data_IF_628021777115
#
_entry.id   IF_628021777115
#
_cell.length_a   1.000
_cell.length_b   1.000
_cell.length_c   1.000
_cell.angle_alpha   90.00
_cell.angle_beta   90.00
_cell.angle_gamma   90.00
#
_symmetry.space_group_name_H-M   'P 1'
#
loop_
_entity.id
_entity.type
_entity.pdbx_description
1 polymer ?
#
# COMPACT_ATOMS: atom_id res chain seq x y z
N UNK A 1 -67.05 -2.61 20.87
CA UNK A 1 -66.06 -1.69 21.06
C UNK A 1 -64.40 -2.49 20.43
N UNK A 2 -64.22 -1.94 19.20
CA UNK A 2 -62.31 -2.83 18.66
C UNK A 2 -61.55 -2.03 18.91
N UNK A 3 -60.68 -2.61 19.73
CA UNK A 3 -59.16 -1.45 19.46
C UNK A 3 -58.23 -1.65 18.53
N UNK A 4 -58.36 -0.52 17.48
CA UNK A 4 -57.20 -0.76 16.41
C UNK A 4 -55.91 -0.46 17.03
N UNK A 5 -54.86 -1.64 16.78
CA UNK A 5 -53.76 -1.25 17.20
C UNK A 5 -52.82 -1.15 16.19
N UNK A 6 -52.46 0.02 16.11
CA UNK A 6 -51.54 0.71 14.99
C UNK A 6 -49.86 0.28 15.04
N UNK A 7 -49.49 -0.48 14.31
CA UNK A 7 -48.19 -1.28 14.23
C UNK A 7 -47.33 0.18 13.65
N UNK A 8 -46.18 0.86 14.43
CA UNK A 8 -45.23 1.68 13.74
C UNK A 8 -44.32 1.17 13.66
N UNK A 9 -43.72 0.85 12.44
CA UNK A 9 -42.56 0.25 11.88
C UNK A 9 -41.55 1.14 11.63
N UNK A 10 -40.96 1.21 12.63
CA UNK A 10 -39.32 2.26 13.05
C UNK A 10 -38.69 1.97 11.39
N UNK A 11 -38.39 2.02 10.68
CA UNK A 11 -37.47 1.94 9.53
C UNK A 11 -35.78 2.70 10.24
N UNK A 12 -35.10 1.36 10.38
CA UNK A 12 -33.49 1.63 11.28
C UNK A 12 -32.69 1.81 9.89
N UNK A 13 -32.39 3.27 9.29
CA UNK A 13 -31.06 3.45 8.10
C UNK A 13 -30.00 3.03 8.44
N UNK A 14 -29.74 2.10 8.31
CA UNK A 14 -28.18 1.59 8.66
C UNK A 14 -27.30 2.37 7.44
N UNK A 15 -26.88 3.54 7.67
CA UNK A 15 -25.88 4.37 6.73
C UNK A 15 -24.48 3.46 6.28
N UNK A 16 -24.36 2.83 5.76
CA UNK A 16 -23.07 1.93 5.21
C UNK A 16 -22.03 3.07 5.43
N UNK A 17 -21.23 3.04 6.76
CA UNK A 17 -20.00 4.16 6.80
C UNK A 17 -18.93 3.52 5.76
N UNK A 18 -18.82 4.50 4.58
CA UNK A 18 -17.83 3.81 3.95
C UNK A 18 -16.51 3.82 4.36
N UNK A 19 -15.93 2.62 4.46
CA UNK A 19 -14.56 2.29 5.48
C UNK A 19 -13.50 2.77 4.60
N UNK A 20 -12.31 3.85 4.70
CA UNK A 20 -11.08 3.71 4.33
C UNK A 20 -10.27 2.71 4.06
N UNK A 21 -9.63 2.82 2.78
CA UNK A 21 -9.26 1.29 2.61
C UNK A 21 -7.63 1.67 3.14
N UNK A 22 -6.56 0.53 2.88
CA UNK A 22 -5.71 0.14 3.98
C UNK A 22 -4.41 -0.05 2.95
N UNK A 23 -3.40 0.94 3.66
CA UNK A 23 -1.83 0.34 2.39
C UNK A 23 -1.53 -0.55 3.14
N UNK A 24 -1.57 -1.89 2.87
CA UNK A 24 -0.36 -3.07 3.51
C UNK A 24 0.68 -3.52 2.01
N UNK A 25 1.77 -3.64 2.78
CA UNK A 25 3.30 -5.12 2.16
C UNK A 25 3.36 -5.91 2.82
N UNK A 26 2.98 -7.23 1.91
CA UNK A 26 3.21 -8.28 2.48
C UNK A 26 4.83 -8.81 1.80
N UNK A 27 5.43 -9.45 2.73
CA UNK A 27 6.88 -10.09 2.44
C UNK A 27 7.01 -11.36 1.76
N UNK A 28 6.85 -11.91 0.52
CA UNK A 28 6.82 -13.41 -0.12
C UNK A 28 8.44 -13.68 -0.26
N UNK A 29 9.42 -12.88 -0.04
CA UNK A 29 10.71 -13.13 -0.14
C UNK A 29 11.23 -14.63 0.87
N UNK A 30 12.53 -14.68 0.65
CA UNK A 30 13.32 -15.67 1.24
C UNK A 30 13.74 -15.04 2.60
N UNK A 31 13.98 -13.02 2.39
CA UNK A 31 14.56 -12.59 3.65
C UNK A 31 13.77 -11.74 4.15
N UNK A 32 14.23 -11.38 5.48
CA UNK A 32 12.78 -10.05 6.25
C UNK A 32 13.35 -8.58 4.94
N UNK A 33 12.24 -8.06 5.02
CA UNK A 33 12.34 -6.75 4.62
C UNK A 33 11.93 -5.94 5.89
N UNK A 34 12.74 -4.61 6.25
CA UNK A 34 12.60 -3.48 7.14
C UNK A 34 11.39 -2.35 6.95
N UNK A 35 10.64 -1.86 6.96
CA UNK A 35 9.67 -1.42 6.86
C UNK A 35 9.67 -0.02 7.86
N UNK A 36 9.27 1.59 7.24
CA UNK A 36 8.68 2.85 8.29
C UNK A 36 7.66 3.52 7.58
N UNK A 37 6.75 3.86 8.14
CA UNK A 37 5.62 4.86 7.78
C UNK A 37 6.51 6.69 7.95
N UNK A 38 6.54 6.84 7.08
CA UNK A 38 7.41 8.65 6.89
C UNK A 38 6.12 9.37 6.50
N UNK A 39 5.63 10.50 7.42
CA UNK A 39 5.01 11.55 6.98
C UNK A 39 6.01 12.82 7.44
N UNK A 40 5.61 13.81 7.85
CA UNK A 40 6.11 15.21 9.03
C UNK A 40 7.13 14.00 10.32
N UNK A 41 6.82 12.96 10.44
CA UNK A 41 7.21 12.18 11.71
C UNK A 41 7.48 10.67 10.67
N UNK A 42 8.34 10.15 11.36
CA UNK A 42 9.24 8.78 11.32
C UNK A 42 8.56 7.60 12.70
N UNK A 43 8.32 6.10 11.82
CA UNK A 43 8.21 5.73 12.70
C UNK A 43 9.02 4.93 13.11
N UNK A 44 8.35 3.96 14.57
CA UNK A 44 10.08 3.08 14.56
C UNK A 44 9.74 1.84 13.30
N UNK A 45 10.78 1.02 13.52
CA UNK A 45 11.41 -0.30 12.01
C UNK A 45 10.24 -1.21 12.82
N UNK A 46 9.29 -1.55 11.49
CA UNK A 46 9.08 -2.85 11.63
C UNK A 46 9.62 -4.18 10.76
N UNK A 47 10.21 -5.13 11.16
CA UNK A 47 10.67 -5.51 10.57
C UNK A 47 9.10 -7.26 10.04
N UNK A 48 9.40 -7.32 8.94
CA UNK A 48 8.09 -8.00 7.74
C UNK A 48 8.87 -9.57 7.23
N UNK A 49 9.37 -10.39 8.40
CA UNK A 49 9.53 -11.78 7.95
C UNK A 49 8.87 -12.37 6.81
N UNK A 50 9.51 -13.53 6.28
CA UNK A 50 8.82 -13.97 5.22
C UNK A 50 7.28 -14.47 5.71
N UNK A 51 6.72 -14.49 4.83
CA UNK A 51 5.01 -14.55 4.53
C UNK A 51 4.30 -13.86 5.47
N UNK A 52 5.55 -12.51 5.84
CA UNK A 52 3.98 -11.80 6.82
C UNK A 52 3.70 -10.26 6.11
N UNK A 53 2.44 -9.64 6.68
CA UNK A 53 2.37 -8.15 6.32
C UNK A 53 2.50 -7.28 7.29
N UNK A 54 2.46 -6.42 6.56
CA UNK A 54 2.04 -4.83 7.42
C UNK A 54 1.21 -4.11 7.07
N UNK A 55 -0.04 -3.46 7.62
CA UNK A 55 -1.15 -2.69 6.90
C UNK A 55 -1.49 -1.63 8.40
N UNK A 56 -2.10 -0.56 7.33
CA UNK A 56 -2.13 0.23 7.95
C UNK A 56 -3.42 1.49 7.29
N UNK A 57 -4.83 1.88 8.28
CA UNK A 57 -5.51 2.66 7.08
C UNK A 57 -4.73 3.88 6.24
N UNK A 58 -5.64 4.42 5.16
CA UNK A 58 -4.91 5.45 4.90
C UNK A 58 -5.18 6.37 5.46
N UNK A 59 -4.18 7.82 5.45
CA UNK A 59 -4.68 8.64 6.33
C UNK A 59 -3.58 9.96 6.05
N UNK A 60 -3.87 11.12 6.19
CA UNK A 60 -3.46 12.06 5.87
C UNK A 60 -2.62 12.89 7.09
N UNK A 61 -0.92 13.08 6.58
CA UNK A 61 -0.48 13.82 7.53
C UNK A 61 -0.57 15.38 7.09
N UNK A 62 -0.88 16.26 7.96
CA UNK A 62 -1.64 17.51 7.99
C UNK A 62 -0.15 18.40 7.21
N UNK A 63 1.30 18.13 7.67
CA UNK A 63 2.30 18.65 7.62
C UNK A 63 3.05 18.39 6.18
N UNK A 64 3.36 16.75 5.54
CA UNK A 64 3.33 16.31 4.45
C UNK A 64 2.73 16.41 3.50
N UNK A 65 1.68 16.42 3.60
CA UNK A 65 -0.12 15.93 2.71
C UNK A 65 -0.02 14.06 2.17
N UNK A 66 1.41 13.68 2.29
CA UNK A 66 1.13 12.30 2.11
C UNK A 66 2.04 11.61 2.56
N UNK A 67 1.90 10.31 2.72
CA UNK A 67 2.77 9.04 3.47
C UNK A 67 3.74 8.21 2.92
N UNK A 68 4.89 8.05 3.10
CA UNK A 68 5.77 7.37 2.19
C UNK A 68 5.76 5.96 3.30
N UNK A 69 5.79 4.62 2.71
CA UNK A 69 5.88 3.64 3.18
C UNK A 69 7.41 3.46 2.56
N UNK A 70 8.38 3.38 3.85
CA UNK A 70 9.71 3.16 2.91
C UNK A 70 10.37 1.78 3.37
N UNK A 71 10.81 1.07 2.71
CA UNK A 71 10.84 -0.62 2.52
C UNK A 71 12.99 -0.09 2.48
N UNK A 72 13.30 -1.21 3.10
CA UNK A 72 14.77 -1.53 2.98
C UNK A 72 15.36 -3.69 3.03
N UNK A 73 16.18 -3.66 2.67
CA UNK A 73 16.30 -4.81 2.86
C UNK A 73 17.46 -5.18 3.48
N UNK A 74 17.90 -4.14 4.56
CA UNK A 74 18.67 -4.59 5.67
C UNK A 74 18.29 -3.18 6.81
N UNK A 75 18.36 -4.11 8.21
CA UNK A 75 17.55 -3.17 9.27
C UNK A 75 18.92 -1.52 9.06
N UNK A 76 18.01 -1.15 9.84
CA UNK A 76 18.63 0.34 10.04
C UNK A 76 18.72 1.41 8.70
N UNK A 77 18.56 0.76 7.31
CA UNK A 77 19.07 1.34 6.23
C UNK A 77 18.55 2.59 5.90
N UNK A 78 17.46 2.67 6.67
CA UNK A 78 16.35 4.07 6.45
C UNK A 78 17.18 5.82 7.01
N UNK A 79 18.16 5.22 7.73
CA UNK A 79 19.31 6.55 8.35
C UNK A 79 20.70 6.34 7.59
N UNK A 80 21.03 5.37 7.21
CA UNK A 80 22.00 5.09 6.75
C UNK A 80 22.22 5.63 5.12
N UNK A 81 23.55 7.19 5.30
CA UNK A 81 23.93 7.77 4.06
C UNK A 81 23.51 7.01 2.55
N UNK A 82 22.97 7.17 1.71
CA UNK A 82 22.46 6.56 0.50
C UNK A 82 22.37 5.59 -0.03
N UNK A 83 22.15 4.83 1.38
CA UNK A 83 21.09 3.13 1.15
C UNK A 83 19.88 3.51 0.41
N UNK A 84 19.83 2.54 -0.61
CA UNK A 84 18.98 2.24 -1.12
C UNK A 84 17.54 1.28 -0.90
N UNK A 85 16.68 3.01 -1.24
CA UNK A 85 15.06 2.66 -0.23
C UNK A 85 14.28 1.79 -1.60
N UNK A 86 13.11 1.34 -1.13
CA UNK A 86 12.20 1.34 -2.23
C UNK A 86 11.11 2.19 -0.97
N UNK A 87 10.14 3.00 -2.20
CA UNK A 87 8.98 3.67 -1.22
C UNK A 87 7.82 3.78 -2.00
N UNK A 88 6.99 3.00 -1.33
CA UNK A 88 5.34 3.07 -1.60
C UNK A 88 4.81 4.19 -1.03
N UNK A 89 4.63 5.39 -1.64
CA UNK A 89 3.49 6.59 -1.40
C UNK A 89 2.27 6.81 -1.68
N UNK A 90 1.82 7.10 -0.72
CA UNK A 90 0.39 7.50 -1.28
C UNK A 90 0.02 8.59 -0.43
N UNK A 91 -1.33 9.56 -0.73
CA UNK A 91 -1.73 10.25 -0.48
C UNK A 91 -3.99 10.52 -0.70
N UNK A 92 -4.13 10.96 0.08
CA UNK A 92 -5.62 10.87 0.66
C UNK A 92 -6.35 12.08 -0.19
N UNK A 93 -6.84 12.08 -1.62
CA UNK A 93 -7.15 13.57 -1.98
C UNK A 93 -8.97 13.26 -2.15
N UNK A 94 -9.48 14.01 -1.84
CA UNK A 94 -11.23 14.58 -1.77
C UNK A 94 -11.58 12.62 -1.53
N UNK A 95 -12.02 11.98 -2.72
CA UNK A 95 -12.86 10.79 -2.75
C UNK A 95 -11.66 9.57 -3.02
N UNK A 96 -10.15 10.25 -3.49
CA UNK A 96 -9.49 9.12 -4.13
C UNK A 96 -8.29 9.32 -3.42
N UNK A 97 -7.50 7.76 -3.43
CA UNK A 97 -6.03 7.30 -2.96
C UNK A 97 -5.67 7.75 -4.03
N UNK A 98 -4.19 8.75 -4.11
CA UNK A 98 -3.18 8.53 -5.63
C UNK A 98 -1.83 7.66 -4.72
N UNK A 99 -1.46 6.77 -5.34
CA UNK A 99 -0.32 5.56 -5.15
C UNK A 99 0.93 6.07 -6.22
N UNK A 100 2.07 5.47 -6.10
CA UNK A 100 3.34 5.62 -6.48
C UNK A 100 3.92 4.53 -5.70
N UNK A 101 4.98 4.08 -7.13
CA UNK A 101 6.49 3.56 -6.34
C UNK A 101 7.63 3.70 -7.00
N UNK A 102 8.28 4.06 -5.81
CA UNK A 102 9.63 4.73 -6.84
C UNK A 102 11.03 3.88 -6.04
N UNK A 103 12.01 4.32 -6.33
CA UNK A 103 13.48 3.96 -5.96
C UNK A 103 13.97 5.08 -5.24
N UNK A 104 14.98 5.10 -4.06
CA UNK A 104 15.46 6.22 -3.70
C UNK A 104 16.59 5.64 -4.18
N UNK A 105 18.21 6.62 -4.13
CA UNK A 105 19.56 6.51 -3.88
C UNK A 105 19.77 4.97 -4.69
N UNK A 106 18.94 4.54 -5.64
CA UNK A 106 19.23 3.08 -6.53
C UNK A 106 18.65 1.78 -6.16
N UNK A 107 18.01 0.58 -6.81
CA UNK A 107 16.86 -0.18 -6.61
C UNK A 107 17.56 -1.15 -5.86
N UNK A 108 17.17 -1.13 -4.40
CA UNK A 108 17.04 -1.99 -3.39
C UNK A 108 16.99 -3.69 -3.64
N UNK A 109 15.76 -3.77 -4.59
CA UNK A 109 15.06 -4.89 -4.58
C UNK A 109 15.54 -5.43 -5.74
N UNK A 110 16.08 -4.74 -6.95
CA UNK A 110 16.61 -5.61 -7.93
C UNK A 110 16.69 -6.82 -8.47
N UNK A 111 15.98 -7.32 -9.23
CA UNK A 111 16.38 -8.79 -9.61
C UNK A 111 15.24 -9.37 -8.70
N UNK A 112 14.06 -8.97 -8.04
CA UNK A 112 12.86 -9.45 -7.02
C UNK A 112 11.49 -8.53 -7.63
N UNK A 113 10.38 -9.14 -8.11
CA UNK A 113 9.38 -8.82 -8.62
C UNK A 113 8.37 -8.03 -7.40
N UNK A 114 7.92 -6.98 -7.63
CA UNK A 114 7.50 -6.09 -6.79
C UNK A 114 5.70 -5.88 -7.58
N UNK A 115 4.82 -5.39 -6.85
CA UNK A 115 3.70 -5.36 -7.52
C UNK A 115 3.05 -4.65 -6.36
N UNK A 116 2.10 -3.47 -6.68
CA UNK A 116 1.30 -2.89 -6.04
C UNK A 116 0.02 -3.29 -6.24
N UNK A 117 -0.86 -3.60 -6.21
CA UNK A 117 -2.58 -4.89 -6.42
C UNK A 117 -3.36 -3.69 -5.70
N UNK A 118 -4.69 -3.18 -6.17
CA UNK A 118 -5.69 -2.73 -5.57
C UNK A 118 -6.32 -4.07 -5.45
N UNK A 119 -7.47 -3.38 -4.45
CA UNK A 119 -8.64 -4.42 -3.95
C UNK A 119 -10.03 -4.37 -5.02
N UNK A 120 -10.01 -3.26 -5.58
CA UNK A 120 -10.72 -2.86 -7.03
C UNK A 120 -9.83 -3.13 -8.37
N UNK A 121 -10.17 -4.54 -9.21
CA UNK A 121 -9.78 -4.50 -10.56
C UNK A 121 -10.16 -3.27 -11.76
N UNK A 122 -10.74 -2.34 -11.38
CA UNK A 122 -11.31 -0.94 -11.73
C UNK A 122 -10.01 0.03 -11.61
N UNK A 123 -8.83 -0.79 -11.10
CA UNK A 123 -7.54 0.61 -10.43
C UNK A 123 -6.85 -0.02 -11.09
N UNK A 124 -5.67 0.99 -11.41
CA UNK A 124 -4.50 0.04 -12.38
C UNK A 124 -3.07 -0.09 -11.26
N UNK A 125 -2.92 -1.57 -11.83
CA UNK A 125 -1.66 -1.83 -11.06
C UNK A 125 -0.31 -1.59 -10.98
N UNK A 126 0.47 -1.32 -10.09
CA UNK A 126 1.79 -1.08 -10.84
C UNK A 126 2.69 -2.30 -10.35
N UNK A 127 3.72 -2.66 -11.17
CA UNK A 127 4.61 -3.96 -11.42
C UNK A 127 6.21 -3.89 -12.09
N UNK A 128 6.81 -4.17 -11.72
CA UNK A 128 8.08 -4.08 -11.35
C UNK A 128 9.07 -5.64 -11.45
N UNK A 129 8.66 -6.18 -12.69
CA UNK A 129 8.81 -7.66 -12.87
C UNK A 129 10.58 -8.05 -12.59
N UNK A 130 11.39 -6.71 -12.82
CA UNK A 130 13.15 -7.06 -12.18
C UNK A 130 12.95 -6.46 -11.09
N UNK A 131 12.29 -5.78 -10.28
CA UNK A 131 12.84 -4.73 -8.80
C UNK A 131 13.54 -3.56 -9.53
N UNK A 132 13.05 -3.51 -10.92
CA UNK A 132 14.03 -2.02 -11.38
C UNK A 132 12.88 -0.61 -11.52
N UNK A 133 13.43 0.34 -11.04
CA UNK A 133 12.40 1.47 -11.29
C UNK A 133 12.54 1.56 -12.79
N UNK A 134 10.87 1.22 -13.22
CA UNK A 134 10.87 1.77 -14.55
C UNK A 134 10.71 3.39 -15.25
N UNK A 135 11.38 3.97 -16.59
CA UNK A 135 11.32 4.83 -16.74
C UNK A 135 9.72 5.60 -17.19
N UNK A 136 9.64 6.89 -16.66
CA UNK A 136 8.50 7.49 -16.31
C UNK A 136 7.52 7.30 -14.68
N UNK A 137 6.45 8.45 -14.92
CA UNK A 137 5.46 8.43 -13.79
C UNK A 137 5.10 6.92 -13.62
N UNK A 138 5.25 6.60 -12.97
CA UNK A 138 4.11 5.25 -11.39
C UNK A 138 2.84 5.86 -11.35
N UNK A 139 2.60 6.88 -11.50
CA UNK A 139 1.87 7.30 -10.49
C UNK A 139 0.63 6.54 -10.64
N UNK A 140 -0.74 6.68 -10.06
CA UNK A 140 -1.99 6.07 -10.02
C UNK A 140 -2.79 6.62 -9.51
N UNK A 141 -4.17 6.64 -9.27
CA UNK A 141 -5.55 6.41 -8.68
C UNK A 141 -5.99 5.89 -8.51
N UNK A 142 -7.32 5.66 -7.55
CA UNK A 142 -8.11 4.71 -7.60
C UNK A 142 -9.41 5.41 -6.13
N UNK A 143 -10.26 5.07 -5.91
CA UNK A 143 -11.30 5.05 -4.88
C UNK A 143 -10.11 4.59 -3.57
N UNK A 144 -10.43 5.88 -2.87
CA UNK A 144 -10.07 5.35 -1.18
C UNK A 144 -10.47 4.63 -0.23
N UNK A 145 -11.29 3.73 -0.87
CA UNK A 145 -12.24 2.90 -0.07
C UNK A 145 -11.68 1.64 -0.77
N UNK A 146 -10.69 1.71 -1.55
CA UNK A 146 -9.63 0.57 -2.09
C UNK A 146 -8.38 0.09 -1.27
N UNK A 147 -8.04 -0.93 -0.57
CA UNK A 147 -6.88 -1.35 -0.45
C UNK A 147 -5.82 -1.52 -1.28
N UNK A 148 -4.54 -1.03 -1.25
CA UNK A 148 -3.74 -1.60 -2.01
C UNK A 148 -2.41 -2.30 -1.49
N UNK A 149 -2.78 -3.24 -2.30
CA UNK A 149 -0.97 -4.13 -1.45
C UNK A 149 0.34 -3.97 -2.31
N UNK A 150 1.21 -3.87 -1.46
CA UNK A 150 2.36 -3.88 -2.17
C UNK A 150 3.17 -5.25 -2.07
N UNK A 151 3.29 -5.94 -2.55
CA UNK A 151 3.64 -7.59 -2.87
C UNK A 151 5.19 -7.51 -2.99
N UNK A 152 6.40 -8.45 -2.28
CA UNK A 152 7.52 -8.58 -2.83
C UNK A 152 7.61 -10.00 -3.06
N UNK A 153 8.27 -10.48 -3.68
CA UNK A 153 8.85 -11.64 -4.37
C UNK A 153 7.44 -12.21 -5.23
N UNK A 154 6.51 -11.47 -5.93
CA UNK A 154 5.29 -12.44 -5.92
C UNK A 154 5.27 -12.88 -7.31
N UNK A 155 6.00 -14.63 -7.03
CA UNK A 155 5.75 -15.76 -7.65
C UNK A 155 6.94 -15.72 -8.72
N UNK A 156 7.65 -16.91 -8.78
CA UNK A 156 8.39 -17.10 -10.19
C UNK A 156 7.77 -16.65 -11.23
N UNK A 157 8.13 -15.62 -12.46
CA UNK A 157 7.53 -15.40 -13.40
C UNK A 157 7.91 -16.87 -14.55
N UNK A 158 6.87 -17.19 -14.74
CA UNK A 158 6.73 -18.69 -15.12
C UNK A 158 7.24 -18.27 -16.82
N UNK A 159 8.30 -19.06 -17.33
CA UNK A 159 8.68 -18.51 -18.60
C UNK A 159 7.74 -17.77 -19.51
N UNK A 160 6.82 -18.49 -19.56
CA UNK A 160 5.70 -17.75 -20.71
C UNK A 160 5.37 -16.38 -20.68
N UNK A 161 5.78 -15.70 -19.43
CA UNK A 161 5.17 -14.47 -19.04
C UNK A 161 5.96 -13.25 -18.99
N UNK A 162 7.26 -13.48 -18.95
CA UNK A 162 8.30 -12.64 -18.72
C UNK A 162 9.07 -12.04 -19.98
N UNK A 163 7.96 -12.11 -21.89
CA UNK A 163 8.56 -11.16 -22.84
C UNK A 163 8.41 -9.52 -22.23
#
# INVERSE_FOLDING_TARGET
MGLLTTITALSTLTGAALAVGRAIVTNQCDSPIYLWTVGSTTSNQTILPKDSSYGELFHTDPVSGGIALKITPAPDDLFTPNASQLVFAYNVENSYIWYDMSSLFGDSFAGRTLRIQPSDDACDSIGWHDGRTPVGSQVKKCQKETDLELTFCTGHCLPSWCE
#
